data_IF_456706071846
#
_entry.id   IF_456706071846
#
_cell.length_a   1.000
_cell.length_b   1.000
_cell.length_c   1.000
_cell.angle_alpha   90.00
_cell.angle_beta   90.00
_cell.angle_gamma   90.00
#
_symmetry.space_group_name_H-M   'P 1'
#
loop_
_entity.id
_entity.type
_entity.pdbx_description
1 polymer ?
#
# COMPACT_ATOMS: atom_id res chain seq x y z
N UNK A 1 -63.30 -13.43 4.96
CA UNK A 1 -63.98 -13.95 3.29
C UNK A 1 -63.86 -12.80 1.90
N UNK A 2 -63.06 -12.89 1.11
CA UNK A 2 -62.57 -12.23 0.41
C UNK A 2 -62.85 -12.67 -1.37
N UNK A 3 -63.57 -13.14 -1.16
CA UNK A 3 -64.23 -14.47 -2.13
C UNK A 3 -64.65 -13.82 -3.40
N UNK A 4 -64.89 -12.89 -3.29
CA UNK A 4 -65.43 -12.26 -4.18
C UNK A 4 -64.58 -10.86 -5.28
N UNK A 5 -63.46 -10.85 -4.35
CA UNK A 5 -62.67 -9.57 -4.72
C UNK A 5 -62.99 -8.65 -5.52
N UNK A 6 -64.11 -7.84 -5.27
CA UNK A 6 -64.67 -6.67 -5.89
C UNK A 6 -64.39 -4.97 -5.83
N UNK A 7 -63.63 -4.84 -6.77
CA UNK A 7 -63.00 -3.48 -7.08
C UNK A 7 -62.05 -3.05 -5.74
N UNK A 8 -60.81 -2.24 -6.58
CA UNK A 8 -60.18 -1.26 -5.74
C UNK A 8 -60.77 -0.30 -5.49
N UNK A 9 -60.67 0.13 -3.93
CA UNK A 9 -61.00 1.42 -3.37
C UNK A 9 -59.81 2.44 -3.71
N UNK A 10 -60.04 4.05 -3.47
CA UNK A 10 -59.09 5.07 -3.59
C UNK A 10 -58.78 5.15 -2.22
N UNK A 11 -57.96 6.51 -2.24
CA UNK A 11 -57.53 7.00 -0.77
C UNK A 11 -58.40 7.24 0.17
N UNK A 12 -59.79 7.75 -0.67
CA UNK A 12 -60.71 8.30 -0.03
C UNK A 12 -61.67 7.15 0.58
N UNK A 13 -62.08 5.63 0.04
CA UNK A 13 -62.35 5.14 0.06
C UNK A 13 -63.85 4.86 -0.57
N UNK A 14 -63.92 5.16 -1.46
CA UNK A 14 -64.90 5.00 -2.80
C UNK A 14 -64.22 4.07 -3.54
N UNK A 15 -64.88 3.48 -4.16
CA UNK A 15 -64.82 2.22 -5.11
C UNK A 15 -64.74 2.89 -6.56
N UNK A 16 -63.45 2.43 -7.05
CA UNK A 16 -62.82 3.01 -8.01
C UNK A 16 -63.18 2.31 -9.60
N UNK A 17 -63.78 1.40 -9.38
CA UNK A 17 -64.35 0.33 -10.63
C UNK A 17 -64.90 -0.55 -9.86
N UNK A 18 -66.38 -0.75 -10.74
CA UNK A 18 -67.12 -1.69 -10.03
C UNK A 18 -66.66 -3.24 -11.02
N UNK A 19 -65.71 -3.96 -10.33
CA UNK A 19 -65.08 -5.08 -11.95
C UNK A 19 -65.15 -5.97 -10.70
N UNK A 20 -65.07 -7.51 -11.17
CA UNK A 20 -64.95 -8.69 -10.27
C UNK A 20 -63.94 -9.56 -11.62
N UNK A 21 -62.91 -9.62 -10.73
CA UNK A 21 -61.56 -10.54 -11.92
C UNK A 21 -61.34 -12.08 -10.70
N UNK A 22 -61.90 -12.81 -11.59
CA UNK A 22 -61.36 -14.65 -11.36
C UNK A 22 -60.25 -14.82 -12.01
N UNK A 23 -59.84 -16.40 -12.15
CA UNK A 23 -59.15 -16.69 -13.20
C UNK A 23 -59.21 -16.95 -14.56
N UNK A 24 -60.71 -17.32 -14.60
CA UNK A 24 -60.78 -17.38 -16.16
C UNK A 24 -61.98 -16.00 -16.21
N UNK A 25 -62.52 -15.69 -15.69
CA UNK A 25 -63.91 -14.80 -15.71
C UNK A 25 -63.63 -13.22 -15.35
N UNK A 26 -63.82 -12.57 -15.93
CA UNK A 26 -64.04 -10.91 -15.65
C UNK A 26 -65.27 -10.11 -15.82
N UNK A 27 -66.02 -9.95 -14.73
CA UNK A 27 -67.20 -9.10 -15.21
C UNK A 27 -66.85 -7.36 -14.55
N UNK A 28 -67.73 -6.81 -15.55
CA UNK A 28 -67.24 -5.39 -15.04
C UNK A 28 -68.55 -4.80 -15.63
N UNK A 29 -68.93 -3.52 -14.87
CA UNK A 29 -70.19 -2.78 -15.82
C UNK A 29 -69.96 -2.11 -16.60
N UNK A 30 -68.84 -2.28 -17.22
CA UNK A 30 -68.65 -1.38 -18.45
C UNK A 30 -68.31 -1.72 -20.01
N UNK A 31 -67.71 -2.93 -19.80
CA UNK A 31 -66.85 -4.45 -20.09
C UNK A 31 -67.76 -5.35 -20.01
N UNK A 32 -68.60 -5.69 -19.60
CA UNK A 32 -69.38 -6.87 -19.49
C UNK A 32 -68.38 -8.11 -18.91
N UNK A 33 -69.19 -9.39 -19.16
CA UNK A 33 -68.80 -10.24 -18.56
C UNK A 33 -67.94 -11.11 -20.30
N UNK A 34 -66.40 -11.16 -19.72
CA UNK A 34 -65.48 -11.48 -20.43
C UNK A 34 -65.06 -12.97 -20.11
N UNK A 35 -64.67 -13.80 -20.63
CA UNK A 35 -63.72 -15.50 -20.24
C UNK A 35 -62.38 -15.09 -20.95
N UNK A 36 -61.69 -15.60 -20.36
CA UNK A 36 -60.53 -15.75 -20.68
C UNK A 36 -59.69 -17.19 -20.70
N UNK A 37 -59.23 -17.70 -21.80
CA UNK A 37 -58.75 -18.87 -21.21
C UNK A 37 -56.93 -18.60 -21.96
N UNK A 38 -55.89 -18.95 -21.40
CA UNK A 38 -54.35 -18.77 -21.22
C UNK A 38 -53.61 -20.34 -21.35
N UNK A 39 -52.62 -20.40 -22.15
CA UNK A 39 -52.27 -21.89 -22.38
C UNK A 39 -50.53 -21.18 -22.86
N UNK A 40 -49.43 -21.94 -21.87
CA UNK A 40 -48.26 -21.80 -22.37
C UNK A 40 -47.44 -22.88 -22.91
N UNK A 41 -47.27 -22.92 -24.04
CA UNK A 41 -46.49 -24.28 -24.72
C UNK A 41 -45.17 -23.91 -25.27
N UNK A 42 -43.91 -24.36 -25.10
CA UNK A 42 -42.79 -24.35 -25.94
C UNK A 42 -42.25 -22.56 -26.19
N UNK A 43 -42.12 -22.44 -24.77
CA UNK A 43 -42.21 -20.49 -24.95
C UNK A 43 -43.06 -19.43 -25.25
N UNK A 44 -44.29 -19.84 -26.13
CA UNK A 44 -45.13 -19.13 -26.88
C UNK A 44 -46.35 -19.29 -25.73
N UNK A 45 -46.96 -18.29 -25.65
CA UNK A 45 -48.13 -18.08 -24.55
C UNK A 45 -49.21 -17.48 -25.46
N UNK A 46 -50.77 -18.66 -25.33
CA UNK A 46 -51.97 -18.57 -26.22
C UNK A 46 -52.82 -18.03 -25.41
N UNK A 47 -53.51 -17.15 -25.72
CA UNK A 47 -54.37 -16.35 -24.94
C UNK A 47 -55.86 -16.08 -25.91
N UNK A 48 -56.90 -16.90 -25.56
CA UNK A 48 -58.15 -16.56 -26.05
C UNK A 48 -59.18 -15.56 -25.13
N UNK A 49 -59.63 -14.76 -25.21
CA UNK A 49 -60.66 -13.84 -24.54
C UNK A 49 -62.08 -13.50 -25.33
N UNK A 50 -62.82 -13.93 -25.22
CA UNK A 50 -64.17 -13.78 -26.05
C UNK A 50 -64.74 -12.43 -26.20
N UNK A 51 -64.40 -11.27 -25.53
CA UNK A 51 -64.46 -10.07 -25.63
C UNK A 51 -63.14 -9.13 -26.59
N UNK A 52 -62.10 -9.69 -26.57
CA UNK A 52 -60.79 -9.51 -26.89
C UNK A 52 -60.13 -10.09 -28.21
N UNK A 53 -60.91 -11.77 -28.29
CA UNK A 53 -59.84 -12.48 -29.51
C UNK A 53 -59.14 -13.22 -29.30
N UNK A 54 -58.29 -13.53 -30.05
CA UNK A 54 -57.24 -14.22 -29.59
C UNK A 54 -55.88 -13.70 -30.27
N UNK A 55 -54.81 -14.10 -28.91
CA UNK A 55 -53.69 -13.89 -28.91
C UNK A 55 -52.24 -14.90 -28.96
N UNK A 56 -51.60 -14.80 -29.72
CA UNK A 56 -50.21 -15.68 -29.68
C UNK A 56 -49.29 -14.97 -29.13
N UNK A 57 -48.10 -14.95 -28.61
CA UNK A 57 -47.28 -14.18 -28.20
C UNK A 57 -45.67 -15.26 -27.53
N UNK A 58 -44.55 -14.78 -28.18
CA UNK A 58 -43.26 -15.11 -28.05
C UNK A 58 -42.53 -14.31 -27.78
N UNK A 59 -41.25 -14.99 -26.92
CA UNK A 59 -40.18 -13.76 -26.97
C UNK A 59 -38.70 -14.58 -27.38
N UNK A 60 -38.47 -14.63 -28.56
CA UNK A 60 -37.65 -15.14 -29.02
C UNK A 60 -35.98 -14.56 -29.06
N UNK A 61 -35.83 -13.80 -28.68
CA UNK A 61 -34.73 -13.01 -28.08
C UNK A 61 -34.91 -11.95 -26.77
N UNK A 62 -34.21 -12.14 -25.99
CA UNK A 62 -33.69 -10.57 -24.47
C UNK A 62 -34.50 -9.58 -25.57
N UNK A 63 -35.65 -9.32 -24.70
CA UNK A 63 -36.11 -8.25 -24.86
C UNK A 63 -36.79 -7.37 -26.03
N UNK A 64 -37.29 -8.97 -26.86
CA UNK A 64 -37.32 -8.82 -28.10
C UNK A 64 -39.33 -9.79 -27.69
N UNK A 65 -40.10 -9.06 -27.99
CA UNK A 65 -41.43 -9.38 -28.23
C UNK A 65 -42.10 -9.53 -29.61
N UNK A 66 -42.71 -10.64 -29.81
CA UNK A 66 -43.29 -11.04 -31.75
C UNK A 66 -44.62 -11.93 -30.96
N UNK A 67 -45.95 -11.40 -31.75
CA UNK A 67 -47.04 -11.54 -31.36
C UNK A 67 -48.18 -11.32 -32.39
N UNK A 68 -49.16 -12.23 -32.73
CA UNK A 68 -50.23 -12.33 -33.20
C UNK A 68 -51.36 -11.93 -32.43
N UNK A 69 -52.64 -10.70 -32.67
CA UNK A 69 -53.51 -10.77 -32.14
C UNK A 69 -54.78 -10.21 -33.21
N UNK A 70 -55.71 -11.52 -33.27
CA UNK A 70 -57.08 -11.00 -34.20
C UNK A 70 -56.12 -10.34 -35.48
N UNK A 71 -55.63 -11.42 -35.90
CA UNK A 71 -55.17 -10.79 -37.52
C UNK A 71 -53.47 -10.15 -37.78
N UNK A 72 -53.46 -9.03 -36.41
CA UNK A 72 -52.28 -8.20 -36.60
C UNK A 72 -51.12 -8.65 -36.11
N UNK A 73 -50.07 -8.64 -36.92
CA UNK A 73 -48.80 -8.75 -36.32
C UNK A 73 -48.00 -7.97 -35.73
N UNK A 74 -47.27 -8.76 -34.51
CA UNK A 74 -46.86 -6.96 -33.45
C UNK A 74 -45.33 -7.78 -33.38
N UNK A 75 -44.36 -6.84 -33.66
CA UNK A 75 -42.75 -6.84 -33.35
C UNK A 75 -42.89 -5.42 -32.29
N UNK A 76 -41.75 -5.79 -31.13
CA UNK A 76 -41.73 -4.86 -30.42
C UNK A 76 -40.34 -5.36 -29.66
N UNK A 77 -39.45 -4.62 -29.84
CA UNK A 77 -37.79 -5.18 -29.30
C UNK A 77 -37.49 -3.42 -28.26
N UNK A 78 -36.72 -3.74 -27.07
CA UNK A 78 -36.58 -2.80 -26.32
C UNK A 78 -35.12 -3.07 -26.00
N UNK A 79 -34.39 -2.24 -26.33
CA UNK A 79 -33.13 -2.34 -25.71
C UNK A 79 -31.97 -1.39 -25.27
N UNK A 80 -32.24 -1.25 -23.57
CA UNK A 80 -31.31 0.01 -23.10
C UNK A 80 -29.90 -0.24 -22.26
N UNK A 81 -29.16 -0.34 -23.69
CA UNK A 81 -27.30 -1.01 -22.62
C UNK A 81 -26.44 0.72 -23.07
N UNK A 82 -25.80 1.31 -22.10
CA UNK A 82 -24.97 1.82 -22.41
C UNK A 82 -26.00 3.54 -22.85
N UNK A 83 -25.40 4.49 -23.52
CA UNK A 83 -25.60 5.75 -23.93
C UNK A 83 -26.81 5.75 -25.23
N UNK A 84 -26.82 4.69 -25.76
CA UNK A 84 -27.99 4.37 -26.85
C UNK A 84 -29.15 3.56 -26.09
N UNK A 85 -30.43 3.92 -27.16
CA UNK A 85 -31.70 3.30 -26.46
C UNK A 85 -32.00 2.51 -27.66
N UNK A 86 -32.08 1.44 -28.27
CA UNK A 86 -33.06 0.72 -29.36
C UNK A 86 -34.09 0.05 -29.16
N UNK A 87 -35.08 0.52 -29.99
CA UNK A 87 -36.60 0.85 -29.88
C UNK A 87 -36.34 0.02 -31.45
N UNK A 88 -36.95 -1.50 -31.64
CA UNK A 88 -37.36 -2.29 -32.44
C UNK A 88 -39.00 -2.45 -32.50
N UNK A 89 -39.44 -2.31 -33.95
CA UNK A 89 -41.29 -2.20 -34.16
C UNK A 89 -41.44 -2.51 -35.45
N UNK A 90 -42.55 -3.26 -35.94
CA UNK A 90 -43.08 -3.38 -36.95
C UNK A 90 -42.91 -2.22 -38.36
N UNK A 91 -42.34 -1.53 -38.08
CA UNK A 91 -42.32 -0.31 -38.50
C UNK A 91 -40.82 0.03 -38.70
N UNK A 92 -40.00 -0.94 -38.41
CA UNK A 92 -38.75 -0.74 -38.06
C UNK A 92 -37.89 -0.56 -36.75
N UNK A 93 -37.05 -0.01 -36.56
CA UNK A 93 -35.86 0.38 -35.72
C UNK A 93 -35.99 1.90 -35.42
N UNK A 94 -35.46 2.47 -34.48
CA UNK A 94 -34.99 3.88 -34.21
C UNK A 94 -33.99 3.72 -32.65
N UNK A 95 -33.58 4.49 -32.70
CA UNK A 95 -32.19 4.84 -32.06
C UNK A 95 -32.13 6.27 -31.43
N UNK A 96 -32.48 5.92 -30.12
CA UNK A 96 -32.31 7.31 -29.15
C UNK A 96 -30.98 7.56 -27.79
N UNK A 97 -30.71 8.89 -28.04
CA UNK A 97 -29.78 9.37 -26.60
C UNK A 97 -30.68 9.56 -25.48
N UNK A 98 -30.10 9.39 -24.09
CA UNK A 98 -31.08 10.16 -23.34
C UNK A 98 -30.23 11.19 -22.37
N UNK A 99 -29.92 12.37 -22.40
CA UNK A 99 -29.15 13.37 -21.49
C UNK A 99 -29.59 13.60 -20.57
N UNK A 100 -29.11 15.00 -19.64
CA UNK A 100 -29.62 15.42 -18.28
C UNK A 100 -30.82 16.47 -18.67
N UNK A 101 -31.03 16.79 -20.16
CA UNK A 101 -32.31 17.93 -20.58
C UNK A 101 -33.45 17.08 -20.89
N UNK A 102 -33.45 15.83 -21.44
CA UNK A 102 -34.46 14.63 -22.08
C UNK A 102 -33.70 13.26 -23.12
N UNK A 103 -34.26 13.50 -24.04
CA UNK A 103 -34.40 12.45 -24.85
C UNK A 103 -34.33 13.12 -26.49
N UNK A 104 -33.11 12.37 -27.01
CA UNK A 104 -32.88 12.87 -28.19
C UNK A 104 -32.93 11.69 -29.49
N UNK A 105 -34.11 11.86 -30.60
CA UNK A 105 -34.02 10.23 -31.17
C UNK A 105 -33.84 10.73 -33.03
N UNK A 106 -32.56 9.98 -33.04
CA UNK A 106 -31.77 10.02 -33.93
C UNK A 106 -32.45 9.95 -35.45
N UNK A 107 -32.92 9.58 -35.62
CA UNK A 107 -34.06 9.27 -36.79
C UNK A 107 -35.47 10.08 -37.19
N UNK A 108 -35.85 10.04 -35.61
CA UNK A 108 -37.15 10.74 -36.08
C UNK A 108 -37.13 11.58 -34.97
N UNK A 109 -36.88 13.08 -35.23
CA UNK A 109 -36.38 14.31 -34.52
C UNK A 109 -37.70 15.17 -34.02
N UNK A 110 -38.68 14.37 -34.74
CA UNK A 110 -40.22 14.54 -33.47
C UNK A 110 -40.93 13.68 -32.98
N UNK A 111 -40.27 12.73 -32.06
CA UNK A 111 -40.24 11.94 -31.12
C UNK A 111 -39.13 12.03 -29.86
N UNK A 112 -38.12 13.75 -30.25
CA UNK A 112 -37.51 14.08 -29.03
C UNK A 112 -38.15 14.76 -27.99
N UNK A 113 -37.66 14.75 -27.07
CA UNK A 113 -38.13 15.59 -25.95
C UNK A 113 -37.03 16.53 -24.96
N UNK A 114 -37.56 17.97 -24.76
CA UNK A 114 -36.43 18.31 -23.53
C UNK A 114 -36.89 19.19 -22.59
N UNK A 115 -36.30 19.06 -21.16
CA UNK A 115 -36.88 19.54 -20.14
C UNK A 115 -36.02 21.31 -20.05
N UNK A 116 -36.87 22.33 -20.21
CA UNK A 116 -36.14 23.13 -19.77
C UNK A 116 -36.73 24.07 -18.81
N UNK A 117 -36.70 24.57 -17.46
CA UNK A 117 -36.77 24.95 -16.37
C UNK A 117 -38.44 24.52 -16.38
N UNK A 118 -38.61 23.53 -15.79
CA UNK A 118 -39.76 22.55 -15.18
C UNK A 118 -40.80 22.26 -16.35
N UNK A 119 -41.05 23.28 -18.15
CA UNK A 119 -41.68 23.10 -18.82
C UNK A 119 -41.09 21.97 -19.60
N UNK A 120 -42.30 20.87 -20.08
CA UNK A 120 -41.69 19.67 -21.05
C UNK A 120 -41.88 20.23 -22.44
N UNK A 121 -40.93 20.25 -23.72
CA UNK A 121 -40.91 20.82 -24.84
C UNK A 121 -41.23 19.26 -25.35
N UNK A 122 -41.95 18.87 -26.35
CA UNK A 122 -41.89 17.84 -27.52
C UNK A 122 -41.72 17.95 -28.98
N UNK A 123 -41.12 17.99 -29.77
CA UNK A 123 -41.32 17.45 -31.34
C UNK A 123 -40.18 17.90 -31.75
N UNK A 124 -40.06 18.91 -32.89
CA UNK A 124 -38.94 19.24 -33.81
C UNK A 124 -38.42 20.19 -32.72
N UNK A 125 -39.17 21.25 -32.00
CA UNK A 125 -38.12 22.25 -31.52
C UNK A 125 -37.13 21.51 -29.96
N UNK A 126 -37.98 20.97 -29.88
CA UNK A 126 -37.18 19.83 -28.70
C UNK A 126 -35.64 18.94 -29.31
N UNK A 127 -35.94 18.64 -30.55
CA UNK A 127 -34.69 17.89 -30.96
C UNK A 127 -33.81 19.45 -31.08
N UNK A 128 -34.22 20.42 -31.96
CA UNK A 128 -33.46 21.30 -32.17
C UNK A 128 -32.50 22.01 -30.40
N UNK A 129 -33.35 21.92 -29.64
CA UNK A 129 -32.80 22.04 -28.09
C UNK A 129 -31.78 21.26 -27.94
N UNK A 130 -32.16 20.08 -27.98
CA UNK A 130 -31.27 18.71 -27.81
C UNK A 130 -29.84 18.92 -28.56
N UNK A 131 -29.80 18.88 -29.56
CA UNK A 131 -28.49 19.42 -30.59
C UNK A 131 -27.76 20.31 -29.66
N UNK A 132 -28.49 21.39 -29.40
CA UNK A 132 -27.72 22.52 -29.02
C UNK A 132 -26.91 22.43 -27.51
N UNK A 133 -27.26 22.30 -27.04
CA UNK A 133 -27.43 20.94 -25.85
C UNK A 133 -25.88 20.03 -25.74
N UNK A 134 -25.75 18.94 -26.79
CA UNK A 134 -25.00 18.33 -27.10
C UNK A 134 -23.95 18.62 -27.44
N UNK A 135 -23.84 19.63 -28.56
CA UNK A 135 -23.20 20.47 -28.53
C UNK A 135 -22.06 21.06 -27.53
N UNK A 136 -22.64 21.90 -26.51
CA UNK A 136 -22.30 22.55 -25.59
C UNK A 136 -21.64 21.67 -24.47
N UNK A 137 -22.25 20.73 -24.49
CA UNK A 137 -21.58 19.16 -24.16
C UNK A 137 -20.20 18.97 -24.39
N UNK A 138 -20.15 18.44 -25.91
CA UNK A 138 -19.54 17.96 -26.82
C UNK A 138 -17.85 18.88 -26.58
N UNK A 139 -18.09 20.41 -26.51
CA UNK A 139 -17.23 21.15 -26.77
C UNK A 139 -16.48 21.34 -24.94
N UNK A 140 -17.42 21.25 -24.17
CA UNK A 140 -16.70 21.09 -22.54
C UNK A 140 -16.29 19.69 -22.47
N UNK A 141 -16.57 18.61 -23.06
CA UNK A 141 -15.94 17.27 -22.84
C UNK A 141 -14.12 17.50 -23.96
N UNK A 142 -14.09 18.18 -24.98
CA UNK A 142 -12.88 18.32 -25.78
C UNK A 142 -12.05 19.18 -24.86
N UNK A 143 -12.62 20.36 -23.98
CA UNK A 143 -11.92 20.90 -23.11
C UNK A 143 -11.38 19.88 -21.91
N UNK A 144 -12.45 20.05 -21.46
CA UNK A 144 -11.65 18.46 -20.36
C UNK A 144 -10.65 17.52 -20.69
N UNK A 145 -11.07 16.98 -21.76
CA UNK A 145 -10.10 15.99 -22.80
C UNK A 145 -8.80 16.72 -22.89
N UNK A 146 -8.35 17.77 -23.54
CA UNK A 146 -7.77 18.42 -23.68
C UNK A 146 -6.67 18.97 -22.48
N UNK A 147 -7.08 19.16 -21.75
CA UNK A 147 -7.03 19.50 -19.99
C UNK A 147 -6.05 17.98 -19.56
N UNK A 148 -6.89 17.22 -19.24
CA UNK A 148 -6.56 15.86 -18.87
C UNK A 148 -5.40 15.31 -19.39
N UNK A 149 -5.10 15.51 -21.14
CA UNK A 149 -4.33 15.50 -21.63
C UNK A 149 -3.07 16.16 -21.70
N UNK A 150 -3.00 17.72 -21.42
CA UNK A 150 -1.58 17.96 -20.87
C UNK A 150 -1.36 17.87 -19.32
N UNK A 151 -2.17 17.85 -18.53
CA UNK A 151 -2.07 17.29 -17.17
C UNK A 151 -1.21 16.08 -17.26
N UNK A 152 -1.67 14.69 -17.88
CA UNK A 152 -0.97 13.43 -18.34
C UNK A 152 0.33 13.87 -18.69
N UNK A 153 0.48 14.27 -19.76
CA UNK A 153 1.47 14.74 -20.27
C UNK A 153 2.88 15.76 -19.30
N UNK A 154 2.69 16.57 -18.72
CA UNK A 154 3.57 17.42 -17.59
C UNK A 154 4.10 15.86 -16.29
N UNK A 155 2.46 15.19 -15.84
CA UNK A 155 3.42 13.57 -15.15
C UNK A 155 4.33 13.05 -15.73
N UNK A 156 3.70 12.93 -16.91
CA UNK A 156 4.99 11.69 -17.13
C UNK A 156 6.27 12.45 -17.63
N UNK A 157 6.41 13.86 -17.72
CA UNK A 157 7.95 14.40 -17.98
C UNK A 157 8.39 14.26 -16.45
N UNK A 158 7.58 14.80 -15.74
CA UNK A 158 7.99 14.51 -14.11
C UNK A 158 8.47 13.70 -13.65
N UNK A 159 7.74 12.26 -14.21
CA UNK A 159 7.63 11.05 -13.27
C UNK A 159 9.59 9.87 -14.44
N UNK A 160 9.43 10.30 -15.95
CA UNK A 160 10.51 10.70 -16.56
C UNK A 160 11.86 11.00 -16.09
N UNK A 161 11.58 12.23 -15.75
CA UNK A 161 12.82 12.86 -15.28
C UNK A 161 13.00 12.87 -13.92
N UNK A 162 12.30 12.51 -13.03
CA UNK A 162 12.59 11.95 -11.91
C UNK A 162 13.46 10.43 -11.64
N UNK A 163 12.78 9.54 -12.61
CA UNK A 163 13.66 7.94 -13.04
C UNK A 163 15.16 8.05 -13.42
N UNK A 164 15.14 9.67 -14.43
CA UNK A 164 16.09 9.83 -14.93
C UNK A 164 17.44 10.11 -14.29
N UNK A 165 17.25 10.95 -13.66
CA UNK A 165 17.86 12.11 -12.02
C UNK A 165 18.61 10.64 -11.12
N UNK A 166 17.28 9.62 -10.74
CA UNK A 166 17.78 8.68 -9.72
C UNK A 166 18.62 7.40 -10.47
N UNK A 167 18.93 7.26 -11.84
CA UNK A 167 19.37 6.57 -12.65
C UNK A 167 21.04 7.19 -12.38
N UNK A 168 20.94 9.07 -12.56
CA UNK A 168 21.98 9.51 -12.82
C UNK A 168 22.86 9.31 -11.57
N UNK A 169 21.53 9.32 -9.83
CA UNK A 169 22.26 9.68 -8.74
C UNK A 169 22.89 7.98 -8.64
N UNK A 170 22.55 6.52 -8.78
CA UNK A 170 23.07 5.82 -8.30
C UNK A 170 23.96 4.93 -9.81
N UNK A 171 24.16 5.60 -10.94
CA UNK A 171 24.91 5.32 -11.95
C UNK A 171 26.47 5.16 -11.33
N UNK A 172 27.06 5.70 -10.37
CA UNK A 172 28.34 5.86 -10.04
C UNK A 172 28.39 4.89 -9.01
N UNK A 173 27.59 4.56 -8.19
CA UNK A 173 27.57 3.36 -6.94
C UNK A 173 27.21 2.08 -8.07
N UNK A 174 26.80 1.98 -8.69
CA UNK A 174 26.27 0.57 -10.11
C UNK A 174 27.59 0.44 -10.52
N UNK A 175 28.43 1.42 -10.91
CA UNK A 175 29.51 1.50 -11.88
C UNK A 175 30.59 0.49 -11.25
N UNK A 176 30.77 1.66 -9.52
CA UNK A 176 31.77 1.17 -8.77
C UNK A 176 31.41 -0.55 -8.31
N UNK A 177 30.39 -1.01 -8.22
CA UNK A 177 30.36 -2.14 -7.78
C UNK A 177 30.42 -3.49 -8.79
N UNK A 178 30.22 -2.73 -10.12
CA UNK A 178 30.44 -3.58 -11.55
C UNK A 178 32.18 -3.28 -11.84
N UNK A 179 32.98 -2.88 -11.21
CA UNK A 179 34.20 -2.41 -11.10
C UNK A 179 34.95 -3.70 -10.37
N UNK A 180 34.34 -3.42 -9.50
CA UNK A 180 34.83 -4.36 -7.54
C UNK A 180 34.45 -5.77 -8.24
N UNK A 181 33.31 -6.11 -8.82
CA UNK A 181 33.26 -7.68 -8.98
C UNK A 181 34.34 -8.08 -10.37
N UNK A 182 34.16 -7.39 -11.24
CA UNK A 182 35.35 -7.43 -12.24
C UNK A 182 36.86 -7.55 -12.10
N UNK A 183 37.27 -7.11 -10.80
CA UNK A 183 38.84 -6.85 -10.08
C UNK A 183 38.28 -8.09 -9.47
N UNK A 184 37.56 -8.65 -8.95
CA UNK A 184 37.32 -9.41 -7.56
C UNK A 184 37.59 -10.85 -8.55
N UNK A 185 36.57 -10.93 -9.65
CA UNK A 185 36.70 -12.16 -10.70
C UNK A 185 38.11 -12.39 -11.16
N UNK A 186 38.96 -11.83 -11.08
CA UNK A 186 40.29 -11.67 -11.77
C UNK A 186 41.30 -11.84 -10.93
N UNK A 187 41.21 -11.45 -9.30
CA UNK A 187 42.15 -11.92 -8.29
C UNK A 187 41.33 -13.30 -7.77
N UNK A 188 40.51 -13.79 -7.73
CA UNK A 188 40.10 -15.54 -7.93
C UNK A 188 41.15 -16.57 -8.54
N UNK A 189 40.97 -16.00 -9.93
CA UNK A 189 41.80 -16.81 -10.71
C UNK A 189 43.54 -16.60 -10.34
N UNK A 190 43.80 -15.45 -10.15
CA UNK A 190 45.07 -15.62 -9.32
C UNK A 190 45.64 -16.19 -7.63
N UNK A 191 44.84 -16.45 -7.09
CA UNK A 191 44.70 -17.07 -5.80
C UNK A 191 45.31 -18.29 -5.73
N UNK A 192 44.95 -19.21 -6.38
CA UNK A 192 46.29 -20.33 -6.05
C UNK A 192 47.70 -20.26 -6.26
N UNK A 193 47.97 -19.17 -7.31
CA UNK A 193 49.62 -18.82 -7.34
C UNK A 193 50.13 -18.21 -6.25
N UNK A 194 49.29 -17.38 -6.01
CA UNK A 194 49.56 -16.20 -4.63
C UNK A 194 49.47 -17.19 -3.54
N UNK A 195 48.68 -17.91 -3.25
CA UNK A 195 48.92 -19.23 -2.14
C UNK A 195 50.41 -19.36 -1.81
N UNK A 196 50.90 -19.90 -3.19
CA UNK A 196 52.19 -20.67 -3.02
C UNK A 196 53.65 -19.65 -3.30
N UNK A 197 53.10 -18.53 -2.89
CA UNK A 197 54.19 -17.29 -2.73
C UNK A 197 54.86 -17.10 -1.86
N UNK A 198 53.62 -17.85 -0.60
CA UNK A 198 54.39 -17.50 0.86
C UNK A 198 55.09 -18.78 1.61
N UNK A 199 56.08 -18.45 2.63
CA UNK A 199 56.81 -19.37 3.22
C UNK A 199 56.69 -19.01 4.70
N UNK A 200 56.30 -20.04 5.59
CA UNK A 200 55.16 -21.38 5.28
C UNK A 200 54.59 -21.16 4.43
N UNK A 201 54.01 -22.15 3.73
CA UNK A 201 52.81 -22.08 2.98
C UNK A 201 51.35 -21.22 3.57
N UNK A 202 50.99 -20.39 3.11
CA UNK A 202 49.50 -19.85 3.83
C UNK A 202 48.65 -20.28 4.33
N UNK A 203 48.27 -21.51 3.99
CA UNK A 203 47.24 -22.18 4.72
C UNK A 203 47.80 -23.39 6.62
N UNK A 204 48.96 -22.85 6.31
CA UNK A 204 49.94 -23.19 8.10
C UNK A 204 49.92 -22.12 8.92
N UNK A 205 49.49 -20.65 8.27
CA UNK A 205 49.69 -19.80 9.22
C UNK A 205 48.58 -19.50 10.13
N UNK A 206 48.24 -19.19 11.23
CA UNK A 206 47.36 -19.07 12.30
C UNK A 206 46.30 -17.78 11.57
N UNK A 207 45.03 -17.85 12.89
CA UNK A 207 44.38 -16.51 12.47
C UNK A 207 45.42 -15.36 12.56
N UNK A 208 45.73 -15.10 13.87
CA UNK A 208 46.53 -13.91 14.21
C UNK A 208 48.01 -13.76 13.46
N UNK A 209 48.57 -14.50 12.63
CA UNK A 209 49.67 -14.52 11.48
C UNK A 209 48.48 -13.81 10.20
N UNK A 210 47.89 -14.44 9.55
CA UNK A 210 47.05 -13.99 8.81
C UNK A 210 46.51 -12.67 8.92
N UNK A 211 45.85 -11.64 9.84
CA UNK A 211 45.49 -10.51 10.57
C UNK A 211 47.47 -9.83 10.71
N UNK A 212 47.70 -10.03 10.96
CA UNK A 212 49.44 -9.69 11.16
C UNK A 212 49.51 -9.53 9.43
N UNK A 213 49.61 -9.91 8.53
CA UNK A 213 49.90 -10.11 7.20
C UNK A 213 49.18 -9.22 6.60
N UNK A 214 47.63 -8.89 6.99
CA UNK A 214 46.78 -8.35 6.41
C UNK A 214 47.35 -6.30 6.67
N UNK A 215 47.14 -6.51 8.60
CA UNK A 215 47.94 -5.14 8.50
C UNK A 215 49.08 -4.58 7.95
N UNK A 216 50.48 -5.49 7.68
CA UNK A 216 51.45 -5.12 7.07
C UNK A 216 50.74 -4.54 6.27
N UNK A 217 50.42 -5.47 5.20
CA UNK A 217 49.63 -4.98 3.71
C UNK A 217 49.09 -3.59 3.62
N UNK A 218 48.15 -3.26 4.64
CA UNK A 218 47.18 -1.90 4.66
C UNK A 218 47.97 -0.75 5.09
N UNK A 219 48.76 -1.48 6.22
CA UNK A 219 49.07 -0.19 6.97
C UNK A 219 50.84 0.41 6.42
N UNK A 220 51.04 -0.39 5.37
CA UNK A 220 52.35 -0.80 5.28
C UNK A 220 52.35 -0.36 3.74
N UNK A 221 52.16 -1.13 2.85
CA UNK A 221 51.90 -1.37 1.29
C UNK A 221 51.05 0.17 0.62
N UNK A 222 50.00 -0.33 1.16
CA UNK A 222 49.11 1.32 1.19
C UNK A 222 49.80 2.61 0.99
N UNK A 223 50.18 3.06 2.57
CA UNK A 223 50.76 4.30 1.45
C UNK A 223 51.92 4.50 1.22
N UNK A 224 52.44 3.32 0.66
CA UNK A 224 53.72 3.03 0.09
C UNK A 224 54.96 2.62 0.91
N UNK A 225 55.13 1.97 2.22
CA UNK A 225 56.14 1.55 2.48
C UNK A 225 56.51 0.07 2.57
N UNK A 226 57.53 -0.14 2.74
CA UNK A 226 57.78 -1.47 3.05
C UNK A 226 57.30 -1.92 4.50
N UNK A 227 56.29 -3.41 4.52
CA UNK A 227 55.96 -3.61 5.81
C UNK A 227 57.10 -4.02 7.32
N UNK A 228 58.40 -3.90 6.34
CA UNK A 228 59.25 -4.10 7.53
C UNK A 228 59.70 -2.66 8.03
N UNK A 229 58.96 -1.78 7.58
CA UNK A 229 59.87 -0.58 8.33
C UNK A 229 58.66 0.20 9.30
N UNK A 230 57.10 -0.78 9.06
CA UNK A 230 56.53 -0.20 10.11
C UNK A 230 56.29 -1.25 10.91
N UNK A 231 56.69 -2.18 10.94
CA UNK A 231 56.46 -3.53 11.66
C UNK A 231 56.91 -2.88 13.54
N UNK A 232 57.85 -2.31 13.56
CA UNK A 232 58.53 -1.88 14.90
C UNK A 232 57.26 -1.14 15.37
N UNK A 233 56.61 -0.13 14.62
CA UNK A 233 56.08 0.82 14.96
C UNK A 233 54.50 0.56 15.28
N UNK A 234 53.94 -0.50 14.35
CA UNK A 234 52.56 -1.10 14.72
C UNK A 234 53.01 -1.85 16.08
N UNK A 235 54.14 -2.52 16.19
CA UNK A 235 53.97 -3.40 17.51
C UNK A 235 53.89 -2.63 18.26
N UNK A 236 54.80 -1.24 18.30
CA UNK A 236 54.64 -0.29 20.07
C UNK A 236 52.81 0.48 19.84
N UNK A 237 52.52 0.54 18.89
CA UNK A 237 50.97 0.89 18.89
C UNK A 237 49.88 0.07 19.67
N UNK A 238 50.24 -1.49 19.23
CA UNK A 238 49.37 -2.52 19.73
C UNK A 238 49.71 -3.14 21.19
N UNK A 239 51.11 -2.75 21.53
CA UNK A 239 51.43 -3.02 23.10
C UNK A 239 51.16 -2.05 23.71
N UNK A 240 50.97 -0.63 23.66
CA UNK A 240 50.90 0.32 24.63
C UNK A 240 49.11 -0.16 25.58
N UNK A 241 49.55 -0.07 26.97
CA UNK A 241 48.08 -0.61 27.34
C UNK A 241 47.23 0.40 27.05
N UNK A 242 47.01 1.71 26.75
CA UNK A 242 45.93 2.88 26.58
C UNK A 242 45.67 2.25 25.35
N UNK A 243 46.04 1.30 24.58
CA UNK A 243 45.70 1.42 22.71
C UNK A 243 44.36 0.36 23.04
N UNK A 244 43.43 0.92 22.39
CA UNK A 244 42.26 0.79 22.31
C UNK A 244 42.00 -0.68 20.74
N UNK A 245 42.96 -1.46 20.75
CA UNK A 245 42.51 -2.36 19.65
C UNK A 245 42.82 -3.94 20.37
N UNK A 246 41.64 -4.35 21.18
CA UNK A 246 41.93 -5.89 21.61
C UNK A 246 42.42 -7.11 20.77
N UNK A 247 41.56 -6.39 19.71
CA UNK A 247 41.00 -7.93 18.65
C UNK A 247 42.65 -7.55 18.17
N UNK A 248 43.20 -6.60 17.76
CA UNK A 248 44.69 -6.42 16.82
C UNK A 248 45.73 -6.89 18.22
N UNK A 249 45.75 -6.59 19.36
CA UNK A 249 46.62 -6.76 20.24
C UNK A 249 47.60 -8.28 19.81
N UNK A 250 46.82 -9.35 19.82
CA UNK A 250 47.08 -10.75 19.31
C UNK A 250 48.48 -10.91 18.48
N UNK A 251 47.93 -9.80 17.76
CA UNK A 251 49.23 -9.54 16.08
C UNK A 251 49.98 -9.86 16.31
N UNK A 252 50.66 -9.01 17.26
CA UNK A 252 52.28 -8.53 17.87
C UNK A 252 53.03 -9.46 17.80
N UNK A 253 52.61 -10.84 18.55
CA UNK A 253 53.36 -12.03 18.28
C UNK A 253 53.64 -12.32 16.64
N UNK A 254 53.36 -12.53 15.91
CA UNK A 254 53.35 -12.86 14.70
C UNK A 254 53.75 -11.99 13.22
N UNK A 255 54.15 -10.78 13.93
CA UNK A 255 54.31 -9.83 13.01
C UNK A 255 56.36 -10.15 12.46
N UNK A 256 57.11 -10.65 13.11
CA UNK A 256 58.29 -11.04 12.86
C UNK A 256 58.48 -11.66 11.22
N UNK A 257 57.86 -12.90 11.50
CA UNK A 257 57.65 -13.89 10.71
C UNK A 257 57.24 -13.89 9.37
N UNK A 258 55.38 -13.11 10.21
CA UNK A 258 55.22 -12.52 8.82
C UNK A 258 55.38 -11.31 8.04
N UNK A 259 56.07 -10.57 8.55
CA UNK A 259 56.79 -9.36 7.49
C UNK A 259 57.82 -9.96 6.72
N UNK A 260 58.47 -11.08 6.83
CA UNK A 260 59.67 -11.73 6.27
C UNK A 260 59.05 -12.27 4.90
N UNK A 261 58.06 -13.07 5.55
CA UNK A 261 57.18 -13.84 3.91
C UNK A 261 56.44 -13.08 3.18
N UNK A 262 55.75 -11.83 3.71
CA UNK A 262 54.86 -10.97 3.04
C UNK A 262 56.15 -9.99 2.25
N UNK A 263 56.94 -9.43 2.97
CA UNK A 263 58.38 -8.80 1.70
C UNK A 263 58.77 -9.70 0.71
N UNK A 264 59.07 -10.83 1.40
CA UNK A 264 59.28 -12.48 -0.06
C UNK A 264 58.28 -12.36 -1.31
N UNK A 265 57.12 -12.21 -0.84
CA UNK A 265 55.78 -12.56 -1.75
C UNK A 265 55.67 -11.45 -2.30
N UNK A 266 56.48 -10.01 -1.97
CA UNK A 266 56.57 -8.83 -3.04
C UNK A 266 57.42 -8.83 -3.51
N UNK A 267 58.80 -9.14 -3.18
CA UNK A 267 59.90 -8.53 -3.70
C UNK A 267 60.97 -9.23 -4.35
N UNK A 268 59.98 -10.19 -5.55
CA UNK A 268 60.77 -10.52 -6.63
C UNK A 268 60.37 -9.85 -7.90
N UNK A 269 61.45 -9.46 -8.67
CA UNK A 269 61.86 -8.86 -10.14
C UNK A 269 61.13 -9.49 -11.35
N UNK A 270 60.22 -10.34 -11.26
CA UNK A 270 59.53 -11.25 -12.38
C UNK A 270 58.03 -10.75 -12.25
N UNK A 271 57.75 -10.98 -13.34
CA UNK A 271 56.18 -10.47 -14.42
C UNK A 271 55.38 -11.10 -13.51
N UNK A 272 55.83 -12.69 -12.66
CA UNK A 272 54.48 -13.75 -12.22
C UNK A 272 54.11 -13.12 -10.70
N UNK A 273 54.67 -12.10 -10.24
CA UNK A 273 54.57 -11.94 -8.74
C UNK A 273 53.43 -11.22 -8.24
N UNK A 274 53.01 -11.89 -7.08
CA UNK A 274 51.18 -11.45 -6.94
C UNK A 274 50.99 -9.83 -6.54
N UNK A 275 50.13 -9.24 -7.10
CA UNK A 275 50.24 -7.37 -6.79
C UNK A 275 49.48 -7.84 -5.32
N UNK A 276 49.49 -6.74 -4.39
CA UNK A 276 48.94 -6.13 -3.38
C UNK A 276 48.37 -6.72 -3.02
N UNK A 277 46.81 -6.08 -3.99
CA UNK A 277 45.37 -6.69 -4.28
C UNK A 277 44.93 -8.36 -4.05
N UNK A 278 46.05 -8.91 -4.59
CA UNK A 278 45.85 -10.59 -5.05
C UNK A 278 46.48 -10.99 -3.04
N UNK A 279 47.71 -10.51 -3.07
CA UNK A 279 48.32 -10.69 -1.37
C UNK A 279 46.43 -10.94 -0.37
N UNK A 280 46.42 -9.49 -0.49
CA UNK A 280 45.14 -9.18 0.73
C UNK A 280 43.84 -9.91 0.34
N UNK A 281 43.82 -10.28 -0.84
CA UNK A 281 42.89 -11.23 -0.83
C UNK A 281 42.82 -12.47 -0.29
N UNK A 282 44.20 -13.26 -1.08
CA UNK A 282 44.31 -14.04 -0.15
C UNK A 282 44.45 -14.30 1.43
N UNK A 283 44.92 -13.34 2.05
CA UNK A 283 44.80 -13.17 3.71
C UNK A 283 43.55 -13.19 3.94
N UNK A 284 42.67 -12.51 3.35
CA UNK A 284 41.52 -11.76 3.45
C UNK A 284 40.10 -13.57 3.72
N UNK A 285 40.41 -14.10 2.44
CA UNK A 285 39.55 -15.50 2.45
C UNK A 285 40.54 -16.59 3.36
N UNK A 286 41.21 -16.61 4.09
CA UNK A 286 41.87 -17.56 5.47
C UNK A 286 40.90 -16.82 6.97
N UNK A 287 41.15 -15.91 6.46
CA UNK A 287 40.39 -14.72 7.94
C UNK A 287 38.63 -14.99 7.77
N UNK A 288 37.47 -15.76 6.71
CA UNK A 288 36.65 -16.05 6.51
C UNK A 288 36.24 -16.70 7.57
N UNK A 289 36.81 -17.75 8.19
CA UNK A 289 36.16 -18.46 9.19
C UNK A 289 36.06 -17.89 10.54
N UNK A 290 36.45 -16.65 11.11
CA UNK A 290 36.62 -15.78 11.97
C UNK A 290 34.95 -15.35 11.62
N UNK A 291 34.46 -14.97 13.60
CA UNK A 291 32.99 -14.71 13.54
C UNK A 291 32.73 -13.23 12.73
N UNK A 292 31.94 -13.12 12.48
CA UNK A 292 31.47 -11.51 11.58
C UNK A 292 31.31 -10.62 12.49
N UNK A 293 31.41 -10.23 13.55
CA UNK A 293 31.38 -9.91 14.53
C UNK A 293 33.12 -9.05 14.92
N UNK A 294 33.91 -10.01 15.35
CA UNK A 294 34.88 -10.08 15.61
C UNK A 294 35.96 -9.46 14.01
N UNK A 295 35.30 -10.10 12.52
CA UNK A 295 36.08 -9.22 11.43
C UNK A 295 35.37 -7.94 11.34
N UNK A 296 34.22 -7.61 11.40
CA UNK A 296 33.78 -6.30 11.95
C UNK A 296 34.77 -5.16 12.64
N UNK A 297 35.26 -5.76 13.73
CA UNK A 297 35.74 -5.25 14.77
C UNK A 297 37.31 -4.98 14.26
N UNK A 298 37.93 -5.78 13.69
CA UNK A 298 39.36 -6.00 13.11
C UNK A 298 39.20 -4.54 11.91
N UNK A 299 38.17 -4.60 11.14
CA UNK A 299 38.04 -3.70 10.08
C UNK A 299 38.10 -1.94 10.77
N UNK A 300 37.45 -1.95 11.72
CA UNK A 300 37.02 -0.61 12.51
C UNK A 300 38.13 -0.27 13.30
N UNK A 301 38.85 -1.41 14.18
CA UNK A 301 40.43 -1.01 14.66
C UNK A 301 41.42 -0.51 13.42
N UNK A 302 41.08 -1.14 12.25
CA UNK A 302 42.50 -1.04 11.49
C UNK A 302 42.55 -0.25 10.71
N UNK A 303 41.08 0.51 10.70
CA UNK A 303 40.64 2.30 9.98
C UNK A 303 41.16 3.25 11.13
N UNK A 304 40.84 3.07 12.29
CA UNK A 304 41.50 3.88 13.22
C UNK A 304 42.68 4.18 13.26
N UNK A 305 43.32 3.13 13.19
CA UNK A 305 45.09 2.98 13.32
C UNK A 305 45.92 3.52 12.00
N UNK A 306 44.79 3.48 10.44
CA UNK A 306 45.33 4.15 9.69
C UNK A 306 45.08 5.88 10.03
N UNK A 307 43.80 5.95 10.03
CA UNK A 307 43.90 7.22 10.33
C UNK A 307 44.46 7.83 11.40
N UNK A 308 44.81 7.06 12.20
CA UNK A 308 45.79 7.99 13.25
C UNK A 308 47.04 8.45 12.19
N UNK A 309 47.47 7.78 11.08
CA UNK A 309 48.71 8.52 10.74
C UNK A 309 48.27 9.53 9.15
N UNK A 310 46.96 9.54 9.54
CA UNK A 310 46.53 10.90 8.14
C UNK A 310 45.49 10.64 7.21
N UNK A 311 45.05 10.94 6.44
CA UNK A 311 43.65 10.34 5.55
C UNK A 311 43.83 9.25 4.99
N UNK A 312 43.64 8.03 4.33
CA UNK A 312 43.48 7.20 3.65
C UNK A 312 44.25 7.32 2.30
N UNK A 313 45.52 6.53 1.79
CA UNK A 313 46.00 6.29 0.23
C UNK A 313 44.64 5.55 -0.23
N UNK A 314 44.96 5.76 -1.50
CA UNK A 314 44.06 5.24 -2.86
C UNK A 314 44.22 4.11 -2.50
N UNK A 315 45.29 2.84 -2.61
CA UNK A 315 45.65 1.67 -2.33
C UNK A 315 45.27 1.14 -0.81
N UNK A 316 45.02 1.98 0.37
CA UNK A 316 44.65 1.87 1.16
C UNK A 316 42.79 1.10 1.09
N UNK A 317 41.99 2.46 0.47
CA UNK A 317 40.54 2.21 0.48
C UNK A 317 41.05 0.70 -0.82
N UNK A 318 41.52 0.57 -1.43
CA UNK A 318 41.27 -0.66 -2.03
C UNK A 318 41.43 -1.62 -1.37
N UNK A 319 42.50 -1.45 -0.93
CA UNK A 319 42.92 -2.76 0.23
C UNK A 319 41.70 -3.15 1.00
N UNK A 320 41.21 -2.19 1.51
CA UNK A 320 40.46 -2.50 2.78
C UNK A 320 38.75 -2.98 1.82
N UNK A 321 38.47 -2.93 0.77
CA UNK A 321 37.38 -3.01 0.18
C UNK A 321 37.54 -4.61 -0.63
N UNK A 322 38.72 -5.06 -0.79
CA UNK A 322 39.38 -6.17 -1.14
C UNK A 322 39.64 -7.06 -0.23
N UNK A 323 39.55 -6.82 1.28
CA UNK A 323 39.50 -7.49 2.29
C UNK A 323 37.94 -7.70 2.71
N UNK A 324 37.43 -6.42 3.13
CA UNK A 324 36.05 -6.87 2.60
C UNK A 324 35.14 -7.76 2.38
N UNK A 325 35.34 -7.52 1.02
CA UNK A 325 34.98 -9.24 -0.12
C UNK A 325 34.85 -10.05 -0.06
N UNK A 326 36.94 -10.41 0.09
CA UNK A 326 36.94 -11.36 0.61
C UNK A 326 37.11 -12.49 1.91
N UNK A 327 37.34 -11.96 3.07
CA UNK A 327 36.71 -11.95 4.14
C UNK A 327 35.07 -12.49 4.68
N UNK A 328 34.43 -11.46 3.73
CA UNK A 328 32.71 -12.02 2.97
C UNK A 328 32.27 -10.82 4.73
N UNK A 329 32.57 -9.93 4.52
CA UNK A 329 32.27 -8.41 5.59
C UNK A 329 31.35 -7.33 4.65
N UNK A 330 30.61 -7.54 4.83
CA UNK A 330 29.34 -6.16 4.46
C UNK A 330 28.98 -5.37 5.39
N UNK A 331 29.16 -4.00 5.61
CA UNK A 331 28.50 -3.20 6.05
C UNK A 331 27.16 -2.77 5.00
N UNK A 332 26.12 -3.49 6.49
CA UNK A 332 24.81 -3.15 6.25
C UNK A 332 24.45 -1.99 6.69
N UNK A 333 23.82 -1.23 5.85
CA UNK A 333 23.59 0.37 6.57
C UNK A 333 22.14 -0.77 7.15
N UNK A 334 21.96 -0.40 7.96
CA UNK A 334 20.62 -0.95 9.33
C UNK A 334 19.62 0.08 8.69
N UNK A 335 18.78 0.47 7.57
CA UNK A 335 17.96 1.14 7.48
C UNK A 335 17.49 1.32 8.48
N UNK A 336 17.26 2.61 9.32
CA UNK A 336 16.78 2.74 10.40
C UNK A 336 15.55 2.85 10.42
N UNK A 337 14.78 1.42 10.55
CA UNK A 337 13.14 1.90 10.33
C UNK A 337 12.72 3.23 11.37
N UNK A 338 12.56 3.97 10.87
CA UNK A 338 11.95 5.05 10.85
C UNK A 338 11.60 5.13 12.96
N UNK A 339 12.47 5.58 13.78
CA UNK A 339 12.55 5.18 15.20
C UNK A 339 11.38 5.88 15.50
N UNK A 340 10.22 5.00 15.57
CA UNK A 340 8.84 5.04 15.71
C UNK A 340 9.01 5.95 16.58
N UNK A 341 8.81 7.16 16.52
CA UNK A 341 8.69 8.38 17.79
C UNK A 341 8.14 8.16 18.80
N UNK A 342 8.88 8.24 19.69
CA UNK A 342 8.80 7.42 21.21
C UNK A 342 7.08 6.88 21.15
N UNK A 343 6.44 6.33 21.48
CA UNK A 343 5.00 6.05 21.36
C UNK A 343 4.34 6.26 22.90
N UNK A 344 3.84 7.41 23.09
CA UNK A 344 3.50 8.26 24.62
C UNK A 344 3.57 6.83 25.29
N UNK A 345 4.44 7.03 26.53
CA UNK A 345 4.19 5.83 27.19
C UNK A 345 3.39 5.12 27.57
N UNK A 346 2.88 3.40 27.46
CA UNK A 346 1.84 3.04 27.67
C UNK A 346 1.76 2.86 29.63
N UNK A 347 0.73 3.17 29.70
CA UNK A 347 1.06 3.25 31.17
C UNK A 347 1.16 2.16 31.92
N UNK A 348 1.92 1.53 33.15
CA UNK A 348 2.28 0.92 33.78
C UNK A 348 1.17 0.07 33.95
N UNK A 349 1.07 -1.59 32.99
CA UNK A 349 0.65 -2.64 33.24
C UNK A 349 1.08 -3.28 34.96
N UNK A 350 0.65 -2.36 36.21
CA UNK A 350 0.89 -2.98 37.38
C UNK A 350 -0.65 -2.89 38.20
N UNK A 351 -1.94 -3.53 37.80
CA UNK A 351 -2.71 -3.74 39.09
C UNK A 351 -4.09 -4.75 37.63
N UNK A 352 -4.24 -5.72 38.35
CA UNK A 352 -5.03 -6.82 37.94
C UNK A 352 -6.04 -7.20 39.22
N UNK A 353 -7.25 -7.25 39.54
CA UNK A 353 -8.16 -7.16 38.85
C UNK A 353 -9.94 -6.86 39.86
N UNK A 354 -10.35 -5.98 39.68
CA UNK A 354 -12.10 -6.21 40.17
C UNK A 354 -12.80 -4.94 39.87
N UNK A 355 -14.08 -5.34 39.87
CA UNK A 355 -15.31 -4.71 39.49
C UNK A 355 -15.63 -3.24 38.62
N UNK A 356 -16.74 -3.69 37.36
CA UNK A 356 -17.00 -2.71 36.85
C UNK A 356 -17.45 -1.19 37.52
N UNK A 357 -16.53 -0.72 38.16
CA UNK A 357 -17.11 0.91 38.64
C UNK A 357 -16.31 1.20 38.62
N UNK A 358 -17.01 2.51 38.56
CA UNK A 358 -15.70 4.32 38.65
C UNK A 358 -16.16 4.76 40.44
N UNK A 359 -14.68 4.83 39.82
CA UNK A 359 -14.39 5.29 41.96
C UNK A 359 -14.26 6.88 41.67
N UNK A 360 -15.17 7.87 42.43
CA UNK A 360 -15.34 9.04 41.93
C UNK A 360 -14.13 9.80 42.41
N UNK A 361 -13.46 9.46 43.54
CA UNK A 361 -12.77 10.22 44.31
C UNK A 361 -11.18 10.29 43.56
N UNK A 362 -10.93 8.94 42.65
CA UNK A 362 -9.91 8.64 41.73
C UNK A 362 -9.94 8.77 40.11
N UNK A 363 -11.11 8.39 40.14
CA UNK A 363 -11.24 8.53 38.47
C UNK A 363 -10.61 9.88 37.74
N UNK A 364 -10.82 10.28 36.90
CA UNK A 364 -10.19 11.08 35.56
C UNK A 364 -11.66 11.91 35.26
N UNK A 365 -11.15 12.88 34.85
CA UNK A 365 -12.45 13.74 33.86
C UNK A 365 -13.48 13.24 32.88
N UNK A 366 -12.55 12.50 31.92
CA UNK A 366 -13.29 11.60 30.70
C UNK A 366 -14.04 10.35 31.45
N UNK A 367 -13.11 9.66 31.96
CA UNK A 367 -13.79 8.82 32.55
C UNK A 367 -15.18 8.85 33.69
N UNK A 368 -15.29 10.00 34.66
CA UNK A 368 -16.34 10.91 35.09
C UNK A 368 -17.29 10.88 33.95
N UNK A 369 -17.16 11.44 33.08
CA UNK A 369 -18.02 12.09 31.88
C UNK A 369 -18.74 10.49 31.29
N UNK A 370 -18.51 9.49 31.71
CA UNK A 370 -18.92 8.71 31.04
C UNK A 370 -20.03 7.98 31.84
N UNK A 371 -20.26 8.58 33.18
CA UNK A 371 -21.25 7.93 34.28
C UNK A 371 -22.56 9.24 33.21
N UNK A 372 -23.91 8.43 33.97
CA UNK A 372 -25.53 8.96 33.30
C UNK A 372 -25.27 10.38 34.35
N UNK A 373 -25.34 11.48 33.67
CA UNK A 373 -26.02 12.97 33.75
C UNK A 373 -24.71 13.44 34.23
N UNK A 374 -23.35 13.11 34.71
CA UNK A 374 -21.98 13.69 34.65
C UNK A 374 -21.48 14.18 33.28
N UNK A 375 -21.89 15.50 33.03
CA UNK A 375 -21.26 16.37 31.75
C UNK A 375 -20.01 16.87 32.41
N UNK A 376 -19.16 17.48 31.38
CA UNK A 376 -17.81 18.26 31.42
C UNK A 376 -17.92 19.21 32.50
N UNK A 377 -19.20 19.61 32.55
CA UNK A 377 -19.04 20.91 34.15
C UNK A 377 -19.64 20.16 35.00
N UNK A 378 -19.98 18.61 34.76
CA UNK A 378 -20.51 18.34 36.37
C UNK A 378 -19.72 17.65 36.51
N UNK A 379 -19.13 17.03 35.99
CA UNK A 379 -17.62 16.06 35.89
C UNK A 379 -16.28 17.11 36.70
N UNK A 380 -16.15 18.12 36.06
CA UNK A 380 -15.41 19.09 36.89
C UNK A 380 -15.80 19.70 38.47
N UNK A 381 -17.05 20.11 38.32
CA UNK A 381 -17.37 20.38 39.57
C UNK A 381 -17.10 19.18 40.57
N UNK A 382 -17.81 17.82 40.43
CA UNK A 382 -17.02 16.90 41.11
C UNK A 382 -15.54 16.57 41.42
N UNK A 383 -14.69 16.77 40.38
CA UNK A 383 -13.60 16.98 40.61
C UNK A 383 -13.13 18.00 42.02
N UNK A 384 -13.43 19.27 41.63
CA UNK A 384 -13.27 20.15 42.72
C UNK A 384 -13.84 19.85 44.21
N UNK A 385 -14.90 18.70 44.33
CA UNK A 385 -15.58 18.66 45.47
C UNK A 385 -14.49 17.38 46.23
N UNK A 386 -13.77 16.73 45.61
CA UNK A 386 -13.30 15.67 46.44
C UNK A 386 -12.05 16.10 47.57
N UNK A 387 -12.04 15.54 48.43
CA UNK A 387 -12.58 13.85 48.44
C UNK A 387 -13.57 13.70 49.12
N UNK A 388 -14.97 13.07 48.80
CA UNK A 388 -15.92 12.37 49.07
C UNK A 388 -15.35 11.30 49.74
N UNK A 389 -16.67 11.16 50.66
CA UNK A 389 -16.86 10.12 51.61
C UNK A 389 -17.76 9.17 51.30
N UNK A 390 -19.18 9.60 50.78
CA UNK A 390 -20.21 8.92 50.31
C UNK A 390 -20.56 9.88 48.97
N UNK A 391 -21.24 8.64 48.20
CA UNK A 391 -21.94 9.19 47.13
C UNK A 391 -22.96 10.09 47.29
N UNK A 392 -23.77 10.49 48.22
CA UNK A 392 -24.28 11.18 49.02
C UNK A 392 -24.08 12.71 48.94
N UNK A 393 -22.79 13.02 49.28
CA UNK A 393 -22.12 14.07 48.67
C UNK A 393 -22.09 14.74 47.79
N UNK A 394 -22.30 13.83 46.61
CA UNK A 394 -22.57 14.53 45.00
C UNK A 394 -23.97 15.28 44.65
N UNK A 395 -24.83 15.19 45.51
CA UNK A 395 -26.08 16.29 45.85
C UNK A 395 -25.70 17.32 46.27
N UNK A 396 -24.59 17.94 46.47
CA UNK A 396 -23.84 19.40 46.54
C UNK A 396 -22.95 20.08 44.98
N UNK A 397 -23.42 18.89 44.30
CA UNK A 397 -23.72 19.68 43.00
C UNK A 397 -24.53 19.98 41.95
N UNK A 398 -24.77 21.63 41.45
CA UNK A 398 -26.03 21.81 41.06
C UNK A 398 -26.56 20.53 39.79
N UNK A 399 -27.86 20.31 40.06
CA UNK A 399 -28.48 19.13 39.07
C UNK A 399 -28.24 18.03 39.49
N UNK A 400 -27.12 17.47 40.90
CA UNK A 400 -27.67 16.32 40.56
C UNK A 400 -28.77 15.94 42.05
N UNK A 401 -30.06 15.43 41.74
CA UNK A 401 -30.90 15.14 42.53
C UNK A 401 -30.60 13.55 43.11
N UNK A 402 -31.44 13.17 44.32
CA UNK A 402 -31.47 12.19 44.47
C UNK A 402 -31.82 10.93 43.67
N UNK A 403 -32.82 11.10 42.50
CA UNK A 403 -33.15 10.07 41.74
C UNK A 403 -31.97 9.74 40.49
N UNK A 404 -30.84 11.07 40.77
CA UNK A 404 -29.70 10.99 39.51
C UNK A 404 -28.74 10.50 40.43
N UNK A 405 -28.46 10.54 41.53
CA UNK A 405 -27.33 9.49 42.09
C UNK A 405 -27.69 7.93 42.60
N UNK A 406 -28.65 7.98 42.27
CA UNK A 406 -29.28 6.41 42.10
C UNK A 406 -28.37 5.85 41.01
N UNK A 407 -29.04 6.35 39.65
CA UNK A 407 -28.85 6.28 38.01
C UNK A 407 -27.41 6.34 38.30
N UNK A 408 -26.39 7.20 39.50
CA UNK A 408 -24.92 6.37 39.33
C UNK A 408 -24.67 5.74 40.30
N UNK A 409 -25.00 5.39 41.02
CA UNK A 409 -24.83 3.87 41.79
C UNK A 409 -25.23 2.61 40.99
N UNK A 410 -26.25 2.90 40.16
CA UNK A 410 -26.39 1.79 39.92
C UNK A 410 -25.67 1.55 38.12
N UNK A 411 -25.20 2.84 38.11
CA UNK A 411 -24.40 2.62 36.84
C UNK A 411 -22.55 2.32 37.09
N UNK A 412 -22.73 1.99 38.37
CA UNK A 412 -21.32 1.30 39.18
C UNK A 412 -20.34 2.61 39.79
N UNK A 413 -21.02 3.77 40.00
CA UNK A 413 -20.03 4.43 40.52
C UNK A 413 -19.97 4.11 42.01
N UNK A 414 -18.88 4.28 42.83
CA UNK A 414 -18.54 4.49 44.11
C UNK A 414 -17.07 4.77 44.52
N UNK A 415 -17.84 5.46 46.20
CA UNK A 415 -16.48 5.89 46.66
C UNK A 415 -15.44 5.11 47.32
N UNK A 416 -13.97 4.90 47.19
CA UNK A 416 -13.26 4.61 48.07
C UNK A 416 -12.62 5.26 49.14
#
# INVERSE_FOLDING_TARGET
MAFLNLGKKDAYGKQRRIEHRGRYLRASRTGGVALRAQAKAAGVNVTANTSHGFRVSGTPARNTQVAFQNGRFILRGRYRSGPFHLNLSKTGATVSTRNRLGSFNWFRPNRSSAKLAGVQVRGKTAAQIQIVYMLFAAVLAVVQLVAAVLIGAVRLVLEVGGFAYRLVLAAPYAWNNWQRRRRNRGLERELPDTDLAFQPPIQQWRADAHLAGWLLAYLGWGPGHAATEIKDALRQRLSTDDAGFPVLAPTTQELDDTTSSLEAARGGATEDQPGSHAVVAVLARHLRALPAEELAEVLLQADDLALQDGPRSVLQEELLEVFADFAGVRLQEVEAEPEAAPEPAAPDQGARPVSSGIDINTAGLEELQTLPHLGPERAQAVIALRPVQDLGALQAVDGIGPKRLEDLRAAGAYCS
#
